data_IF_922037948065
#
_entry.id   IF_922037948065
#
_cell.length_a   1.000
_cell.length_b   1.000
_cell.length_c   1.000
_cell.angle_alpha   90.00
_cell.angle_beta   90.00
_cell.angle_gamma   90.00
#
_symmetry.space_group_name_H-M   'P 1'
#
loop_
_entity.id
_entity.type
_entity.pdbx_description
1 polymer ?
#
# COMPACT_ATOMS: atom_id res chain seq x y z
N UNK A 1 9.38 -34.57 -21.82
CA UNK A 1 7.94 -34.22 -21.38
C UNK A 1 8.09 -33.66 -19.58
N UNK A 2 8.39 -32.62 -19.17
CA UNK A 2 8.64 -32.35 -17.31
C UNK A 2 6.90 -33.13 -16.71
N UNK A 3 7.05 -34.15 -16.34
CA UNK A 3 5.17 -34.18 -15.37
C UNK A 3 5.42 -32.86 -14.49
N UNK A 4 3.89 -32.21 -14.79
CA UNK A 4 4.08 -31.08 -13.50
C UNK A 4 3.61 -31.75 -12.09
N UNK A 5 4.18 -31.42 -11.39
CA UNK A 5 3.82 -31.95 -10.01
C UNK A 5 2.43 -31.68 -9.01
N UNK A 6 1.98 -32.17 -8.56
CA UNK A 6 0.54 -32.19 -8.28
C UNK A 6 0.51 -30.82 -6.89
N UNK A 7 -0.43 -30.61 -6.82
CA UNK A 7 -0.52 -28.71 -5.25
C UNK A 7 -0.57 -30.50 -4.21
N UNK A 8 -0.79 -30.86 -4.37
CA UNK A 8 -0.57 -31.91 -2.81
C UNK A 8 0.46 -31.53 -2.93
N UNK A 9 1.51 -32.21 -3.77
CA UNK A 9 3.15 -32.55 -3.44
C UNK A 9 3.89 -31.06 -3.33
N UNK A 10 3.18 -30.46 -3.58
CA UNK A 10 3.72 -28.57 -3.52
C UNK A 10 3.26 -28.69 -2.45
N UNK A 11 2.55 -28.79 -1.83
CA UNK A 11 1.77 -28.63 -0.28
C UNK A 11 2.17 -29.17 0.71
N UNK A 12 2.65 -30.51 0.69
CA UNK A 12 3.59 -31.45 1.30
C UNK A 12 4.70 -31.36 1.37
N UNK A 13 5.34 -30.84 0.49
CA UNK A 13 6.74 -30.18 0.54
C UNK A 13 7.09 -28.90 1.29
N UNK A 14 6.05 -27.85 0.99
CA UNK A 14 6.30 -26.55 1.73
C UNK A 14 6.34 -26.99 3.06
N UNK A 15 5.53 -27.96 3.39
CA UNK A 15 4.89 -28.33 4.62
C UNK A 15 6.34 -29.24 5.60
N UNK A 16 6.88 -29.95 4.60
CA UNK A 16 8.14 -30.47 5.25
C UNK A 16 9.31 -29.15 5.14
N UNK A 17 9.23 -28.30 4.61
CA UNK A 17 10.48 -27.26 4.38
C UNK A 17 9.91 -26.16 5.60
N UNK A 18 8.71 -26.03 5.90
CA UNK A 18 7.67 -25.04 6.99
C UNK A 18 8.78 -26.13 8.55
N UNK A 19 8.55 -27.31 8.38
CA UNK A 19 9.38 -28.28 9.51
C UNK A 19 10.47 -28.13 10.03
N UNK A 20 11.21 -27.80 8.63
CA UNK A 20 13.11 -27.69 8.90
C UNK A 20 13.60 -26.67 9.68
N UNK A 21 14.33 -26.54 11.04
CA UNK A 21 14.17 -25.80 11.87
C UNK A 21 15.43 -24.63 11.39
N UNK A 22 15.84 -24.70 10.39
CA UNK A 22 16.99 -23.78 9.27
C UNK A 22 15.88 -22.80 8.46
N UNK A 23 14.54 -23.37 8.18
CA UNK A 23 13.71 -22.81 7.51
C UNK A 23 12.95 -21.73 8.37
N UNK A 24 12.37 -22.29 9.10
CA UNK A 24 12.03 -21.58 10.24
C UNK A 24 12.83 -20.16 10.89
N UNK A 25 14.21 -20.17 10.85
CA UNK A 25 14.96 -19.23 11.35
C UNK A 25 15.02 -18.44 10.59
N UNK A 26 15.14 -18.65 9.07
CA UNK A 26 15.24 -17.76 8.07
C UNK A 26 14.35 -16.56 8.14
N UNK A 27 12.82 -17.57 7.98
CA UNK A 27 11.26 -17.28 7.62
C UNK A 27 11.37 -16.43 8.95
N UNK A 28 11.81 -16.25 10.08
CA UNK A 28 11.40 -15.52 11.26
C UNK A 28 12.16 -14.62 10.97
N UNK A 29 13.58 -14.47 10.80
CA UNK A 29 14.47 -13.23 10.32
C UNK A 29 13.73 -12.25 9.75
N UNK A 30 13.31 -12.53 8.37
CA UNK A 30 12.70 -12.28 7.40
C UNK A 30 11.42 -11.38 8.15
N UNK A 31 10.50 -12.39 8.52
CA UNK A 31 9.63 -11.50 9.66
C UNK A 31 9.66 -10.37 10.42
N UNK A 32 10.39 -10.98 11.28
CA UNK A 32 11.20 -10.26 12.18
C UNK A 32 11.76 -9.00 11.73
N UNK A 33 11.96 -8.97 10.60
CA UNK A 33 13.07 -7.64 10.13
C UNK A 33 11.98 -6.89 9.12
N UNK A 34 10.74 -7.30 8.99
CA UNK A 34 9.64 -6.37 8.44
C UNK A 34 8.98 -5.98 9.41
N UNK A 35 8.78 -6.35 10.39
CA UNK A 35 7.77 -5.94 11.85
C UNK A 35 8.53 -5.05 12.91
N UNK A 36 9.75 -5.56 12.81
CA UNK A 36 10.71 -4.47 13.32
C UNK A 36 10.77 -2.93 12.48
N UNK A 37 11.36 -3.08 11.22
CA UNK A 37 11.12 -1.72 10.17
C UNK A 37 9.69 -1.29 10.47
N UNK A 38 8.59 -1.79 10.34
CA UNK A 38 7.45 -1.40 10.71
C UNK A 38 7.03 -0.50 11.73
N UNK A 39 8.03 -1.66 12.99
CA UNK A 39 7.59 -1.02 14.41
C UNK A 39 8.66 0.40 14.59
N UNK A 40 9.85 0.44 13.57
CA UNK A 40 10.35 1.80 13.98
C UNK A 40 9.78 2.73 13.15
N UNK A 41 8.89 2.34 11.91
CA UNK A 41 8.27 3.40 11.52
C UNK A 41 7.40 4.02 12.06
N UNK A 42 6.48 2.93 12.78
CA UNK A 42 5.42 3.37 13.69
C UNK A 42 5.87 4.40 14.62
N UNK A 43 6.88 3.66 15.56
CA UNK A 43 7.56 4.76 16.66
C UNK A 43 7.90 6.08 15.98
N UNK A 44 8.51 6.04 14.80
CA UNK A 44 9.22 7.28 13.95
C UNK A 44 8.04 8.19 14.22
N UNK A 45 6.92 7.88 13.93
CA UNK A 45 5.65 8.60 13.45
C UNK A 45 5.15 9.49 14.74
N UNK A 46 4.79 7.88 15.41
CA UNK A 46 4.61 8.60 17.34
C UNK A 46 5.33 10.21 17.80
N UNK A 47 6.78 9.79 17.05
CA UNK A 47 7.63 10.37 17.83
C UNK A 47 7.68 11.64 17.16
N UNK A 48 7.44 11.57 15.87
CA UNK A 48 7.58 13.04 15.06
C UNK A 48 5.98 14.04 14.99
N UNK A 49 5.32 13.18 15.11
CA UNK A 49 3.95 13.22 14.78
C UNK A 49 3.26 13.04 16.16
N UNK A 50 3.57 13.86 17.70
CA UNK A 50 3.13 13.62 18.97
C UNK A 50 1.31 13.60 18.75
N UNK A 51 0.92 14.34 17.71
CA UNK A 51 -0.37 14.37 17.75
C UNK A 51 -1.32 13.21 17.19
N UNK A 52 -0.87 12.08 16.55
CA UNK A 52 -1.38 10.88 16.82
C UNK A 52 -1.95 10.02 18.26
N UNK A 53 -1.28 10.52 19.21
CA UNK A 53 -1.28 10.21 20.79
C UNK A 53 -2.53 11.14 21.47
N UNK A 54 -3.20 12.18 21.09
CA UNK A 54 -4.17 12.76 21.09
C UNK A 54 -3.87 13.77 21.76
N UNK A 55 -2.13 15.10 21.11
CA UNK A 55 -2.03 16.42 21.15
C UNK A 55 -3.10 16.65 19.72
N UNK A 56 -3.35 18.19 19.87
CA UNK A 56 -3.72 18.22 18.26
C UNK A 56 -2.65 19.09 17.84
N UNK A 57 -1.99 18.88 16.39
CA UNK A 57 -1.74 19.26 15.30
C UNK A 57 -2.40 20.95 14.99
N UNK A 58 -1.00 21.51 15.44
CA UNK A 58 -1.48 22.76 15.17
C UNK A 58 -1.24 23.52 14.21
N UNK A 59 -1.90 22.65 13.21
CA UNK A 59 -1.81 23.15 11.25
C UNK A 59 -3.24 24.21 11.36
N UNK A 60 -2.01 25.62 10.99
CA UNK A 60 -3.32 26.25 10.86
C UNK A 60 -4.32 25.92 9.83
N UNK A 61 -5.64 26.38 10.25
CA UNK A 61 -7.22 26.07 9.65
C UNK A 61 -6.83 26.97 8.23
N UNK A 62 -7.14 26.03 7.04
CA UNK A 62 -7.39 26.93 5.67
C UNK A 62 -8.21 27.59 5.86
N UNK A 63 -7.66 28.72 5.68
CA UNK A 63 -9.06 29.97 5.99
C UNK A 63 -9.52 30.00 4.05
N UNK A 64 -10.62 29.12 4.11
CA UNK A 64 -11.74 28.78 3.26
C UNK A 64 -12.37 29.84 2.38
N UNK A 65 -11.58 30.67 1.51
CA UNK A 65 -12.46 31.70 0.75
C UNK A 65 -13.38 30.89 -0.20
N UNK A 66 -15.03 30.70 0.10
CA UNK A 66 -15.81 30.05 -0.35
C UNK A 66 -16.11 30.46 -1.59
N UNK A 67 -15.12 30.94 -2.90
CA UNK A 67 -14.72 30.92 -4.08
C UNK A 67 -13.98 29.86 -5.07
N UNK A 68 -12.56 29.69 -3.53
CA UNK A 68 -11.52 28.83 -4.04
C UNK A 68 -11.72 27.26 -3.57
N UNK A 69 -13.00 26.99 -3.53
CA UNK A 69 -13.11 25.13 -2.89
C UNK A 69 -12.64 24.38 -3.74
N UNK A 70 -13.17 24.64 -5.35
CA UNK A 70 -12.63 23.44 -6.32
C UNK A 70 -12.09 24.89 -7.48
N UNK A 71 -11.08 25.04 -7.14
CA UNK A 71 -9.98 25.39 -8.22
C UNK A 71 -9.81 24.81 -9.12
N UNK A 72 -10.52 24.67 -10.79
CA UNK A 72 -9.95 23.97 -12.04
C UNK A 72 -8.42 23.86 -11.71
N UNK A 73 -7.52 24.82 -11.68
CA UNK A 73 -6.24 24.58 -12.08
C UNK A 73 -5.50 23.52 -11.17
N UNK A 74 -6.14 24.02 -9.86
CA UNK A 74 -5.02 23.14 -8.46
C UNK A 74 -5.85 21.59 -9.13
N UNK A 75 -7.08 21.24 -9.67
CA UNK A 75 -7.74 20.09 -9.95
C UNK A 75 -6.67 19.33 -10.74
N UNK A 76 -6.59 19.96 -11.83
CA UNK A 76 -5.91 19.51 -12.96
C UNK A 76 -4.49 19.40 -12.85
N UNK A 77 -3.79 20.56 -11.84
CA UNK A 77 -2.18 20.06 -11.56
C UNK A 77 -2.58 18.49 -10.38
N UNK A 78 -3.20 18.46 -9.54
CA UNK A 78 -3.27 16.76 -9.04
C UNK A 78 -3.25 16.23 -9.60
N UNK A 79 -4.69 16.37 -11.21
CA UNK A 79 -4.52 15.09 -11.66
C UNK A 79 -3.20 14.98 -12.13
N UNK A 80 -2.49 15.91 -12.99
CA UNK A 80 -1.09 15.42 -13.18
C UNK A 80 -0.02 14.92 -12.39
N UNK A 81 0.00 15.45 -11.08
CA UNK A 81 0.55 14.70 -10.24
C UNK A 81 0.33 13.52 -10.16
N UNK A 82 -0.72 12.84 -9.84
CA UNK A 82 -1.37 11.79 -9.80
C UNK A 82 -0.80 10.76 -11.06
N UNK A 83 -0.79 11.06 -11.95
CA UNK A 83 -0.42 10.17 -13.21
C UNK A 83 0.96 10.06 -12.96
N UNK A 84 1.53 10.81 -12.95
CA UNK A 84 3.41 10.74 -12.42
C UNK A 84 3.61 9.85 -11.73
N UNK A 85 2.30 10.09 -10.65
CA UNK A 85 3.07 9.06 -9.58
C UNK A 85 2.29 7.28 -10.07
N UNK A 86 1.26 7.07 -10.81
CA UNK A 86 1.09 5.95 -11.33
C UNK A 86 2.08 5.56 -12.48
N UNK A 87 2.72 6.25 -13.58
CA UNK A 87 3.58 6.18 -13.70
C UNK A 87 5.31 5.27 -13.23
N UNK A 88 4.94 6.02 -12.00
CA UNK A 88 6.13 5.11 -11.00
C UNK A 88 6.03 3.79 -11.18
N UNK A 89 4.91 2.93 -11.02
CA UNK A 89 4.20 2.07 -10.80
C UNK A 89 5.19 1.52 -12.09
N UNK A 90 5.21 1.91 -13.31
CA UNK A 90 5.43 1.42 -14.24
C UNK A 90 7.12 1.25 -14.34
N UNK A 91 7.42 2.46 -13.48
CA UNK A 91 9.22 2.43 -13.35
C UNK A 91 9.90 1.65 -12.91
N UNK A 92 8.96 1.20 -11.26
CA UNK A 92 9.83 0.39 -10.59
C UNK A 92 9.84 -1.05 -11.48
N UNK A 93 8.69 -1.82 -11.79
CA UNK A 93 8.51 -2.88 -12.98
C UNK A 93 9.81 -3.17 -13.61
N UNK A 94 10.11 -1.86 -14.38
CA UNK A 94 10.95 -2.05 -15.12
C UNK A 94 12.07 -2.48 -14.59
N UNK A 95 12.81 -1.41 -13.81
CA UNK A 95 14.26 -1.62 -12.92
C UNK A 95 13.82 -3.23 -12.11
N UNK A 96 13.06 -3.72 -11.95
CA UNK A 96 12.90 -5.18 -10.86
C UNK A 96 13.00 -6.74 -12.71
N UNK A 97 12.73 -5.96 -13.80
CA UNK A 97 12.61 -6.77 -14.46
C UNK A 97 13.97 -6.23 -15.06
N UNK A 98 14.45 -5.41 -15.35
CA UNK A 98 16.14 -5.61 -15.42
C UNK A 98 16.99 -5.98 -14.53
N UNK A 99 16.78 -6.18 -13.54
CA UNK A 99 17.90 -6.95 -12.96
C UNK A 99 17.17 -8.41 -12.84
N UNK A 100 16.24 -8.58 -13.20
CA UNK A 100 15.80 -10.36 -12.96
C UNK A 100 16.43 -11.28 -14.33
N UNK A 101 16.22 -12.22 -14.08
CA UNK A 101 17.05 -13.26 -15.17
C UNK A 101 15.95 -13.40 -16.17
N UNK A 102 16.42 -13.36 -17.45
CA UNK A 102 15.61 -13.35 -18.58
C UNK A 102 14.46 -14.14 -18.79
N UNK A 103 14.49 -15.42 -18.41
CA UNK A 103 13.68 -16.50 -18.15
C UNK A 103 12.40 -15.89 -17.49
N UNK A 104 12.66 -15.70 -16.18
CA UNK A 104 11.72 -15.61 -15.23
C UNK A 104 10.96 -13.86 -14.96
N UNK A 105 11.85 -13.27 -16.25
CA UNK A 105 11.32 -11.42 -16.41
C UNK A 105 9.94 -11.37 -16.09
N UNK A 106 8.98 -12.53 -17.66
CA UNK A 106 7.45 -12.15 -17.51
C UNK A 106 6.93 -12.83 -16.31
N UNK A 107 7.46 -13.71 -15.54
CA UNK A 107 6.66 -13.75 -14.23
C UNK A 107 6.36 -12.41 -13.19
N UNK A 108 7.78 -11.97 -13.01
CA UNK A 108 7.99 -10.94 -12.21
C UNK A 108 6.70 -10.08 -13.14
N UNK A 109 7.40 -9.21 -14.24
CA UNK A 109 5.97 -8.37 -15.11
C UNK A 109 4.78 -8.58 -14.51
N UNK A 110 3.87 -9.93 -14.84
CA UNK A 110 2.90 -9.76 -14.69
C UNK A 110 2.38 -9.77 -13.24
N UNK A 111 3.25 -10.05 -12.35
CA UNK A 111 2.80 -9.88 -10.34
C UNK A 111 3.11 -8.38 -10.43
N UNK A 112 3.86 -7.56 -10.90
CA UNK A 112 3.41 -6.29 -10.68
C UNK A 112 2.41 -5.27 -11.44
N UNK A 113 2.04 -6.25 -12.28
CA UNK A 113 0.46 -5.85 -13.24
C UNK A 113 -0.43 -6.27 -12.11
N UNK A 114 -0.99 -7.33 -12.00
CA UNK A 114 -1.78 -7.54 -11.02
C UNK A 114 -1.45 -6.68 -9.44
N UNK A 115 -0.69 -6.80 -9.01
CA UNK A 115 -0.17 -5.98 -7.54
C UNK A 115 -0.93 -4.70 -8.11
N UNK A 116 -0.66 -3.62 -9.17
CA UNK A 116 -1.21 -2.22 -9.14
C UNK A 116 -2.33 -2.25 -9.36
N UNK A 117 -3.04 -3.41 -10.10
CA UNK A 117 -4.59 -3.49 -9.91
C UNK A 117 -4.90 -3.75 -9.16
N UNK A 118 -4.50 -4.75 -8.38
CA UNK A 118 -5.22 -5.38 -7.21
C UNK A 118 -5.09 -3.88 -5.93
N UNK A 119 -4.28 -3.23 -5.74
CA UNK A 119 -3.94 -2.21 -5.10
C UNK A 119 -4.86 -1.17 -5.58
N UNK A 120 -4.90 -0.77 -6.42
CA UNK A 120 -6.23 0.30 -7.10
C UNK A 120 -7.69 -0.41 -6.43
N UNK A 121 -8.40 -1.38 -6.74
CA UNK A 121 -9.32 -2.20 -6.39
C UNK A 121 -9.48 -2.15 -4.76
N UNK A 122 -8.36 -2.69 -4.31
CA UNK A 122 -8.29 -2.44 -2.83
C UNK A 122 -8.28 -1.19 -1.54
N UNK A 123 -7.58 -0.22 -2.66
CA UNK A 123 -7.73 0.95 -2.31
C UNK A 123 -9.66 1.59 -2.81
N UNK A 124 -10.03 1.62 -3.66
CA UNK A 124 -11.12 2.17 -4.09
C UNK A 124 -12.12 1.78 -3.11
N UNK A 125 -12.26 0.37 -2.59
CA UNK A 125 -12.79 -0.47 -1.74
C UNK A 125 -13.10 0.19 -0.08
N UNK A 126 -11.93 0.02 0.32
CA UNK A 126 -11.70 0.03 1.22
C UNK A 126 -10.38 0.88 1.90
N UNK A 127 -9.74 1.61 0.76
CA UNK A 127 -8.40 2.51 1.26
C UNK A 127 -8.66 3.59 1.78
N UNK A 128 -9.54 4.54 0.85
CA UNK A 128 -10.25 5.45 0.62
C UNK A 128 -11.18 5.70 1.86
N UNK A 129 -11.67 4.69 2.76
CA UNK A 129 -12.33 4.67 3.86
C UNK A 129 -11.51 4.92 5.05
N UNK A 130 -10.19 3.65 4.84
CA UNK A 130 -9.81 3.35 6.07
C UNK A 130 -9.00 5.29 6.50
N UNK A 131 -8.29 5.61 5.25
CA UNK A 131 -7.23 6.95 5.20
C UNK A 131 -8.12 8.43 4.94
N UNK A 132 -9.09 8.70 4.41
CA UNK A 132 -10.19 9.56 4.61
C UNK A 132 -11.28 10.08 5.41
N UNK A 133 -11.85 8.92 6.16
CA UNK A 133 -12.86 9.07 6.60
C UNK A 133 -13.28 9.05 7.95
N UNK A 134 -13.94 9.56 8.75
CA UNK A 134 -14.34 9.82 9.78
C UNK A 134 -14.33 8.46 10.57
N UNK A 135 -13.84 8.88 11.77
CA UNK A 135 -13.33 7.50 12.31
C UNK A 135 -12.60 7.86 13.89
N UNK A 136 -12.13 7.01 14.34
CA UNK A 136 -10.99 7.02 15.63
C UNK A 136 -9.95 8.05 15.17
N UNK A 137 -8.88 8.47 15.66
CA UNK A 137 -7.80 8.67 15.41
C UNK A 137 -6.25 8.16 14.14
N UNK A 138 -6.58 7.05 14.79
CA UNK A 138 -6.07 5.71 13.89
C UNK A 138 -6.80 5.44 12.72
N UNK A 139 -8.00 4.73 12.45
CA UNK A 139 -8.79 4.47 11.21
C UNK A 139 -10.11 5.21 11.02
N UNK A 140 -10.32 5.35 9.85
CA UNK A 140 -11.69 6.21 8.97
C UNK A 140 -12.73 4.95 8.90
N UNK A 141 -13.50 4.80 9.74
CA UNK A 141 -14.92 3.62 9.95
C UNK A 141 -16.14 3.96 8.81
N UNK A 142 -16.16 5.01 7.93
CA UNK A 142 -17.22 5.61 7.11
C UNK A 142 -16.71 5.20 5.56
N UNK A 143 -17.67 5.72 4.91
CA UNK A 143 -17.55 5.33 3.37
C UNK A 143 -16.91 4.74 2.63
N UNK A 144 -17.03 3.34 2.94
CA UNK A 144 -16.77 2.49 1.87
C UNK A 144 -17.10 2.17 0.54
N UNK A 145 -16.37 1.39 -0.69
CA UNK A 145 -16.72 1.93 -1.51
C UNK A 145 -16.93 3.00 -2.42
N UNK A 146 -16.69 4.20 -1.54
CA UNK A 146 -17.22 5.82 -1.96
C UNK A 146 -18.87 5.82 -1.56
N UNK A 147 -19.45 5.05 -1.07
CA UNK A 147 -20.61 5.45 -0.73
C UNK A 147 -21.40 6.52 -0.03
N UNK A 148 -21.62 7.46 -0.11
CA UNK A 148 -21.99 8.79 0.89
C UNK A 148 -20.93 9.80 1.16
N UNK A 149 -19.92 9.38 0.31
CA UNK A 149 -19.08 10.50 0.59
C UNK A 149 -19.15 11.68 0.03
N UNK A 150 -19.18 13.39 1.08
CA UNK A 150 -19.24 14.31 1.01
C UNK A 150 -18.31 14.91 -0.55
N UNK A 151 -18.90 15.89 -1.13
CA UNK A 151 -18.55 16.94 -2.21
C UNK A 151 -17.08 17.37 -1.36
N UNK A 152 -17.24 18.01 -0.24
CA UNK A 152 -15.88 18.64 0.01
C UNK A 152 -15.77 18.50 1.01
N UNK A 153 -14.67 18.30 1.55
CA UNK A 153 -13.92 17.61 2.73
C UNK A 153 -14.25 18.66 3.61
N UNK A 154 -15.09 17.82 4.92
CA UNK A 154 -14.74 18.65 6.08
C UNK A 154 -13.61 18.56 6.85
#
# INVERSE_FOLDING_TARGET
MQKRVPFSQKLARLQARLRDAEWRRYGALLLVGKLVGIGILLCAVAFLNPDLLGMKAFAADPVLKGNDIVNPINTVWTLIAAFLVFAMQVGFTMLEAGFCRSRETVNVLMECIVDTCLCGLLFYAFGFAFMFSHGNGFIGLNWFMLNGAPATYE
#
